data_IF_012363843041
#
_entry.id   IF_012363843041
#
_cell.length_a   1.000
_cell.length_b   1.000
_cell.length_c   1.000
_cell.angle_alpha   90.00
_cell.angle_beta   90.00
_cell.angle_gamma   90.00
#
_symmetry.space_group_name_H-M   'P 1'
#
loop_
_entity.id
_entity.type
_entity.pdbx_description
1 polymer ?
#
# COMPACT_ATOMS: atom_id res chain seq x y z
N UNK A 1 14.25 -8.52 -5.55
CA UNK A 1 12.70 -9.13 -4.19
C UNK A 1 13.88 -10.56 -3.54
N UNK A 2 13.54 -10.16 -2.22
CA UNK A 2 14.01 -11.51 -2.02
C UNK A 2 12.87 -12.48 -1.11
N UNK A 3 12.86 -13.84 -1.83
CA UNK A 3 11.80 -15.33 -1.59
C UNK A 3 11.08 -14.59 -0.50
N UNK A 4 11.50 -14.37 0.38
CA UNK A 4 10.39 -14.77 1.81
C UNK A 4 9.69 -13.15 1.82
N UNK A 5 9.88 -12.17 0.77
CA UNK A 5 9.14 -10.91 1.14
C UNK A 5 8.24 -11.21 -0.19
N UNK A 6 8.50 -11.75 -1.24
CA UNK A 6 7.86 -12.39 -2.40
C UNK A 6 6.62 -12.94 -1.91
N UNK A 7 6.75 -13.84 -1.43
CA UNK A 7 6.14 -15.28 -0.37
C UNK A 7 4.92 -14.17 0.21
N UNK A 8 5.61 -13.47 0.89
CA UNK A 8 4.65 -12.80 1.96
C UNK A 8 3.58 -12.01 1.21
N UNK A 9 4.37 -10.97 0.47
CA UNK A 9 3.49 -10.02 -0.22
C UNK A 9 2.53 -10.99 -1.07
N UNK A 10 2.60 -12.07 -1.55
CA UNK A 10 1.75 -12.63 -2.37
C UNK A 10 0.89 -13.27 -1.90
N UNK A 11 1.26 -13.59 -0.86
CA UNK A 11 -0.28 -14.57 -0.31
C UNK A 11 -0.85 -13.38 0.65
N UNK A 12 -0.37 -11.95 0.96
CA UNK A 12 -1.07 -11.37 1.26
C UNK A 12 -2.16 -10.39 0.10
N UNK A 13 -1.63 -10.54 -0.80
CA UNK A 13 -2.62 -10.01 -2.08
C UNK A 13 -3.79 -10.87 -2.28
N UNK A 14 -3.30 -12.42 -2.16
CA UNK A 14 -4.54 -13.03 -2.65
C UNK A 14 -5.44 -12.98 -0.99
N UNK A 15 -5.66 -12.96 -0.48
CA UNK A 15 -5.80 -12.97 1.06
C UNK A 15 -6.75 -11.19 0.52
N UNK A 16 -6.56 -10.52 0.07
CA UNK A 16 -6.79 -9.05 0.06
C UNK A 16 -8.13 -9.30 -1.09
N UNK A 17 -7.59 -10.16 -2.50
CA UNK A 17 -8.26 -10.45 -3.55
C UNK A 17 -9.39 -10.73 -3.03
N UNK A 18 -9.50 -11.83 -2.25
CA UNK A 18 -10.56 -12.70 -1.97
C UNK A 18 -11.57 -11.71 -0.34
N UNK A 19 -10.99 -10.46 -0.09
CA UNK A 19 -11.21 -9.54 0.71
C UNK A 19 -12.24 -9.08 -0.47
N UNK A 20 -11.89 -8.15 -1.37
CA UNK A 20 -12.61 -7.36 -2.47
C UNK A 20 -13.64 -8.42 -3.01
N UNK A 21 -13.71 -9.54 -3.40
CA UNK A 21 -14.54 -10.54 -3.68
C UNK A 21 -15.92 -10.17 -3.32
N UNK A 22 -15.71 -10.81 -1.36
CA UNK A 22 -16.52 -10.83 -0.63
C UNK A 22 -17.61 -9.26 -0.87
N UNK A 23 -16.48 -8.17 -1.01
CA UNK A 23 -16.63 -6.39 -0.71
C UNK A 23 -18.22 -5.83 -1.88
N UNK A 24 -17.44 -6.58 -2.99
CA UNK A 24 -18.65 -6.70 -4.29
C UNK A 24 -19.51 -7.59 -3.74
N UNK A 25 -19.77 -8.72 -3.77
CA UNK A 25 -20.84 -9.09 -3.02
C UNK A 25 -21.68 -8.44 -2.29
N UNK A 26 -20.88 -7.91 -1.26
CA UNK A 26 -22.02 -7.00 0.21
C UNK A 26 -22.58 -6.07 -1.11
N UNK A 27 -22.31 -5.26 -2.08
CA UNK A 27 -22.90 -4.00 -2.95
C UNK A 27 -23.75 -5.08 -3.78
N UNK A 28 -23.58 -6.02 -4.50
CA UNK A 28 -24.34 -6.89 -5.55
C UNK A 28 -25.80 -7.07 -4.54
N UNK A 29 -25.86 -7.45 -3.31
CA UNK A 29 -26.69 -7.83 -2.39
C UNK A 29 -27.55 -6.75 -1.96
N UNK A 30 -27.17 -5.60 -1.88
CA UNK A 30 -27.10 -4.64 -1.59
C UNK A 30 -27.22 -4.03 0.12
N UNK A 31 -26.18 -4.54 0.74
CA UNK A 31 -26.06 -4.50 2.08
C UNK A 31 -25.99 -3.08 2.73
N UNK A 32 -26.04 -2.57 3.76
CA UNK A 32 -26.21 -1.32 4.61
C UNK A 32 -25.10 -0.81 4.25
N UNK A 33 -24.95 0.38 3.62
CA UNK A 33 -23.83 0.99 2.93
C UNK A 33 -22.32 0.99 3.92
N UNK A 34 -23.17 1.68 5.71
CA UNK A 34 -21.59 1.66 6.70
C UNK A 34 -21.21 0.23 6.89
N UNK A 35 -22.01 -0.97 6.60
CA UNK A 35 -21.06 -2.39 6.62
C UNK A 35 -20.05 -2.00 5.42
N UNK A 36 -20.73 -2.04 4.43
CA UNK A 36 -19.95 -2.03 2.90
C UNK A 36 -18.40 -1.19 3.17
N UNK A 37 -18.86 0.23 3.39
CA UNK A 37 -17.32 0.91 4.27
C UNK A 37 -16.79 0.73 5.19
N UNK A 38 -16.83 0.24 6.33
CA UNK A 38 -15.95 -0.76 7.47
C UNK A 38 -15.17 -1.74 6.43
N UNK A 39 -15.88 -2.69 5.54
CA UNK A 39 -15.28 -3.47 4.74
C UNK A 39 -13.81 -3.07 4.06
N UNK A 40 -14.37 -1.77 3.26
CA UNK A 40 -13.44 -1.09 2.24
C UNK A 40 -12.27 -0.28 3.40
N UNK A 41 -12.62 0.01 4.16
CA UNK A 41 -11.60 0.63 5.10
C UNK A 41 -10.70 -0.52 5.78
N UNK A 42 -11.00 -1.77 5.91
CA UNK A 42 -9.95 -3.23 6.52
C UNK A 42 -9.90 -3.87 5.06
N UNK A 43 -10.03 -3.19 4.18
CA UNK A 43 -9.21 -3.65 2.81
C UNK A 43 -7.91 -2.14 2.56
N UNK A 44 -8.48 -1.37 2.79
CA UNK A 44 -7.36 0.24 2.82
C UNK A 44 -5.89 -0.69 4.06
N UNK A 45 -6.54 -1.17 5.04
CA UNK A 45 -5.70 -1.41 6.02
C UNK A 45 -4.55 -2.27 5.77
N UNK A 46 -5.31 -3.11 4.89
CA UNK A 46 -4.64 -4.65 4.19
C UNK A 46 -3.80 -4.61 3.45
N UNK A 47 -4.19 -3.55 2.45
CA UNK A 47 -3.09 -2.95 1.21
C UNK A 47 -1.99 -2.53 2.18
N UNK A 48 -2.29 -1.92 3.21
CA UNK A 48 -0.99 -0.69 3.79
C UNK A 48 0.24 -1.62 4.16
N UNK A 49 -0.60 -3.04 4.63
CA UNK A 49 0.74 -4.18 5.23
C UNK A 49 1.03 -4.68 3.99
N UNK A 50 0.35 -4.94 2.64
CA UNK A 50 1.17 -4.96 1.37
C UNK A 50 2.41 -4.20 1.28
N UNK A 51 1.94 -2.53 1.44
CA UNK A 51 3.00 -1.79 0.98
C UNK A 51 4.10 -1.89 1.95
N UNK A 52 4.08 -2.16 3.26
CA UNK A 52 5.02 -1.76 4.51
C UNK A 52 6.25 -3.32 3.55
N UNK A 53 5.79 -4.68 3.38
CA UNK A 53 6.76 -5.92 2.80
C UNK A 53 7.30 -5.34 1.58
N UNK A 54 6.31 -4.81 0.71
CA UNK A 54 7.24 -4.20 -0.42
C UNK A 54 8.32 -3.72 -0.03
N UNK A 55 8.48 -2.27 0.44
CA UNK A 55 8.94 -1.50 0.82
C UNK A 55 10.07 -1.51 1.86
N UNK A 56 9.96 -2.37 2.78
CA UNK A 56 11.09 -3.08 3.64
C UNK A 56 12.06 -3.92 2.69
N UNK A 57 11.29 -4.68 1.86
CA UNK A 57 12.42 -5.71 0.93
C UNK A 57 12.99 -4.35 -0.58
N UNK A 58 12.52 -3.17 -0.36
CA UNK A 58 13.18 -2.23 -1.53
C UNK A 58 14.31 -1.71 -0.86
N UNK A 59 14.15 -1.18 0.55
CA UNK A 59 15.40 -0.77 1.53
C UNK A 59 16.30 -1.58 1.22
N UNK A 60 15.98 -3.39 1.87
CA UNK A 60 16.64 -4.20 1.78
C UNK A 60 17.48 -4.65 0.56
N UNK A 61 17.19 -4.35 -0.87
CA UNK A 61 17.80 -5.07 -2.05
C UNK A 61 18.14 -3.22 -3.03
N UNK A 62 17.10 -2.46 -3.33
CA UNK A 62 16.96 -1.53 -4.49
C UNK A 62 17.75 -0.75 -3.67
N UNK A 63 17.36 -0.24 -2.44
CA UNK A 63 18.29 1.15 -1.83
C UNK A 63 19.93 0.48 -1.74
N UNK A 64 19.90 -0.50 -0.97
CA UNK A 64 21.79 -1.07 -0.62
C UNK A 64 21.85 -1.46 -1.66
N UNK A 65 21.60 -1.79 -2.97
CA UNK A 65 22.39 -1.54 -3.80
C UNK A 65 22.94 -0.60 -4.50
N UNK A 66 21.87 0.55 -4.64
CA UNK A 66 22.18 1.79 -4.87
C UNK A 66 23.23 2.75 -4.33
N UNK A 67 23.07 2.29 -2.64
CA UNK A 67 24.44 3.23 -2.19
C UNK A 67 25.73 2.33 -2.54
N UNK A 68 26.38 1.23 -2.57
CA UNK A 68 27.05 0.52 -3.10
C UNK A 68 27.74 1.32 -4.47
N UNK A 69 27.00 1.86 -5.44
CA UNK A 69 27.24 2.11 -6.60
C UNK A 69 26.85 3.63 -6.77
N UNK A 70 26.64 4.15 -5.69
CA UNK A 70 26.95 5.68 -4.88
C UNK A 70 25.95 6.73 -5.54
N UNK A 71 24.63 5.98 -6.12
CA UNK A 71 23.18 6.88 -6.39
C UNK A 71 22.62 6.65 -5.09
N UNK A 72 22.96 7.07 -4.07
CA UNK A 72 21.85 7.59 -2.89
C UNK A 72 20.87 8.08 -3.27
N UNK A 73 21.37 9.35 -3.53
CA UNK A 73 20.11 10.98 -4.14
C UNK A 73 19.09 10.67 -4.77
N UNK A 74 19.57 9.68 -5.78
CA UNK A 74 18.70 9.12 -6.92
C UNK A 74 17.22 8.07 -6.04
N UNK A 75 17.69 7.08 -5.74
CA UNK A 75 16.72 6.32 -5.24
C UNK A 75 16.14 6.78 -4.04
N UNK A 76 16.19 7.77 -3.25
CA UNK A 76 15.93 8.35 -2.15
C UNK A 76 15.04 9.04 -2.86
N UNK A 77 14.93 9.46 -3.83
CA UNK A 77 14.33 11.01 -4.48
C UNK A 77 13.40 9.81 -5.04
N UNK A 78 13.38 8.74 -5.86
CA UNK A 78 11.85 7.77 -6.58
C UNK A 78 11.74 7.53 -5.34
N UNK A 79 11.80 6.71 -3.99
CA UNK A 79 11.27 6.48 -3.23
C UNK A 79 10.23 7.39 -2.58
N UNK A 80 10.66 8.78 -2.32
CA UNK A 80 9.93 9.75 -1.78
C UNK A 80 8.79 10.06 -2.62
N UNK A 81 9.07 9.91 -4.04
CA UNK A 81 8.11 10.32 -4.90
C UNK A 81 7.15 8.81 -5.06
N UNK A 82 7.30 7.96 -4.76
CA UNK A 82 6.62 6.96 -4.60
C UNK A 82 5.35 6.55 -3.27
N UNK A 83 6.50 7.32 -2.25
CA UNK A 83 5.53 7.67 -1.01
C UNK A 83 4.82 8.91 -0.58
N UNK A 84 4.92 9.76 -1.78
CA UNK A 84 4.33 10.72 -2.12
C UNK A 84 2.67 10.80 -2.27
N UNK A 85 2.16 9.39 -2.99
CA UNK A 85 0.86 9.02 -3.51
C UNK A 85 0.13 8.75 -2.08
N UNK A 86 0.41 8.10 -1.03
CA UNK A 86 -0.18 7.91 0.28
C UNK A 86 -0.58 8.50 0.95
N UNK A 87 -0.61 10.33 0.67
CA UNK A 87 -1.53 11.41 1.73
C UNK A 87 -2.96 11.51 0.91
N UNK A 88 -3.51 10.93 -0.19
CA UNK A 88 -4.48 10.69 -0.84
C UNK A 88 -5.67 9.85 -0.28
N UNK A 89 -5.63 9.50 1.08
CA UNK A 89 -6.14 8.06 1.90
C UNK A 89 -6.81 8.87 2.69
N UNK A 90 -6.49 9.91 3.12
CA UNK A 90 -7.00 10.57 4.98
C UNK A 90 -6.54 12.41 4.75
N UNK A 91 -7.17 13.10 3.65
CA UNK A 91 -6.99 14.10 3.70
C UNK A 91 -6.10 15.38 2.69
N UNK A 92 -6.52 16.11 2.47
CA UNK A 92 -5.96 17.53 1.69
C UNK A 92 -4.99 17.69 2.09
N UNK A 93 -4.03 17.46 0.61
CA UNK A 93 -2.23 17.23 0.32
C UNK A 93 -1.63 18.97 1.00
N UNK A 94 -2.55 20.32 1.03
CA UNK A 94 -2.00 21.24 1.82
C UNK A 94 -2.69 21.54 3.12
N UNK A 95 -1.89 22.31 4.40
CA UNK A 95 -2.45 23.32 5.09
C UNK A 95 -3.15 23.90 4.57
N UNK A 96 -3.27 24.92 3.67
CA UNK A 96 -4.15 26.04 3.25
C UNK A 96 -5.87 25.17 2.77
N UNK A 97 -6.58 24.29 2.63
CA UNK A 97 -7.59 23.38 2.48
C UNK A 97 -7.90 23.29 3.72
N UNK A 98 -7.88 23.92 4.88
CA UNK A 98 -8.54 23.46 6.22
C UNK A 98 -9.43 24.71 6.91
N UNK A 99 -9.85 25.21 5.93
CA UNK A 99 -10.97 26.85 6.31
C UNK A 99 -11.74 26.31 6.18
#
# INVERSE_FOLDING_TARGET
MKEQHKKDSLNRLKTVRGHVESVIRMVEEERYCPDVMKQVSALQGSLERVNRVLLQNHLETCVTHAIQEGRTAEIVEELMETMRYTAAVTGPANPEESI
#
